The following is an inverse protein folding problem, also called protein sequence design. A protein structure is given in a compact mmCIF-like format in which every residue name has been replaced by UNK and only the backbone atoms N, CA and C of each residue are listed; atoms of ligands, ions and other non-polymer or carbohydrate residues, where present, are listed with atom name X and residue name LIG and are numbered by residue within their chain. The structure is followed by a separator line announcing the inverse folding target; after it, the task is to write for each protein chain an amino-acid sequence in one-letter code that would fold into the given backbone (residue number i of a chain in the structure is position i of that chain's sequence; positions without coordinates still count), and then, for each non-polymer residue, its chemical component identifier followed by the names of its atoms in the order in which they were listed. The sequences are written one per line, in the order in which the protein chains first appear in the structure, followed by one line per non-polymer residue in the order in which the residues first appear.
data_IF_858024423387
#
_entry.id   IF_858024423387
#
_cell.length_a   1.000
_cell.length_b   1.000
_cell.length_c   1.000
_cell.angle_alpha   90.00
_cell.angle_beta   90.00
_cell.angle_gamma   90.00
#
_symmetry.space_group_name_H-M   'P 1'
#
loop_
_entity.id
_entity.type
_entity.pdbx_description
1 polymer ?
#
# COMPACT_ATOMS: atom_id res chain seq x y z
N UNK A 1 9.56 34.53 -19.67
CA UNK A 1 9.69 33.96 -18.16
C UNK A 1 8.28 33.75 -17.62
N UNK A 2 8.36 31.87 -17.68
CA UNK A 2 6.70 31.44 -17.24
C UNK A 2 6.67 31.86 -16.37
N UNK A 3 6.13 33.41 -15.75
CA UNK A 3 5.46 33.61 -14.68
C UNK A 3 3.77 33.06 -15.28
N UNK A 4 3.20 32.66 -13.84
CA UNK A 4 1.43 32.32 -14.13
C UNK A 4 0.89 30.80 -13.90
N UNK A 5 1.55 29.73 -14.60
CA UNK A 5 1.67 28.43 -14.64
C UNK A 5 2.15 27.41 -13.61
N UNK A 6 3.19 28.12 -13.03
CA UNK A 6 4.14 26.94 -12.15
C UNK A 6 3.45 25.93 -11.39
N UNK A 7 2.10 26.98 -10.83
CA UNK A 7 1.04 25.95 -9.52
C UNK A 7 0.71 24.92 -10.10
N UNK A 8 -0.04 25.30 -11.51
CA UNK A 8 -0.69 24.77 -12.34
C UNK A 8 -0.13 23.73 -12.75
N UNK A 9 1.00 23.60 -13.60
CA UNK A 9 2.11 22.15 -13.88
C UNK A 9 2.86 21.61 -12.52
N UNK A 10 2.78 21.56 -11.50
CA UNK A 10 3.23 21.47 -9.90
C UNK A 10 1.71 20.21 -9.99
N UNK A 11 0.62 21.32 -9.97
CA UNK A 11 -0.78 19.92 -9.20
C UNK A 11 -0.89 18.77 -10.07
N UNK A 12 -0.26 19.19 -11.56
CA UNK A 12 -0.62 18.41 -12.42
C UNK A 12 0.30 17.56 -12.32
N UNK A 13 1.24 17.56 -12.07
CA UNK A 13 2.37 16.43 -12.07
C UNK A 13 2.33 16.12 -10.57
N UNK A 14 1.93 16.51 -10.17
CA UNK A 14 1.62 15.93 -8.41
C UNK A 14 0.55 15.01 -8.46
N UNK A 15 -0.61 15.33 -9.21
CA UNK A 15 -1.29 14.21 -9.15
C UNK A 15 -0.92 12.89 -9.79
N UNK A 16 -1.01 13.16 -11.13
CA UNK A 16 -0.40 11.99 -11.72
C UNK A 16 0.77 10.73 -11.06
N UNK A 17 1.42 11.72 -10.20
CA UNK A 17 2.79 10.99 -9.17
C UNK A 17 1.76 10.34 -8.09
N UNK A 18 0.41 11.09 -7.70
CA UNK A 18 -0.40 10.29 -6.31
C UNK A 18 -0.89 9.33 -7.23
N UNK A 19 -1.64 9.96 -8.60
CA UNK A 19 -2.18 8.69 -8.99
C UNK A 19 -1.59 6.93 -8.87
N UNK A 20 -0.14 7.16 -9.46
CA UNK A 20 0.81 6.06 -9.70
C UNK A 20 1.21 5.48 -8.46
N UNK A 21 1.37 6.18 -7.36
CA UNK A 21 1.86 5.55 -5.52
C UNK A 21 0.39 5.08 -5.23
N UNK A 22 -0.93 5.48 -5.69
CA UNK A 22 -2.12 4.74 -5.26
C UNK A 22 -2.49 3.18 -5.72
N UNK A 23 -1.64 3.67 -6.82
CA UNK A 23 -2.19 2.48 -7.42
C UNK A 23 -1.23 0.80 -7.00
N UNK A 24 0.21 1.16 -6.94
CA UNK A 24 1.15 0.89 -6.16
C UNK A 24 0.82 0.10 -4.74
N UNK A 25 0.05 1.08 -4.30
CA UNK A 25 -0.38 0.98 -2.50
C UNK A 25 -1.72 0.14 -2.73
N UNK A 26 -2.47 0.16 -3.66
CA UNK A 26 -3.91 -0.55 -3.58
C UNK A 26 -3.07 -2.31 -4.15
N UNK A 27 -2.00 -2.38 -4.87
CA UNK A 27 -1.44 -3.64 -5.03
C UNK A 27 -0.99 -4.33 -3.96
N UNK A 28 -0.09 -3.88 -3.18
CA UNK A 28 0.47 -4.32 -2.17
C UNK A 28 0.08 -4.49 -1.01
N UNK A 29 -1.42 -3.54 -1.19
CA UNK A 29 -2.07 -3.59 0.00
C UNK A 29 -3.09 -4.88 0.02
N UNK A 30 -3.45 -5.80 -1.11
CA UNK A 30 -4.26 -6.83 -1.86
C UNK A 30 -3.23 -8.19 -1.60
N UNK A 31 -2.13 -7.76 -2.11
CA UNK A 31 -0.90 -8.88 -1.90
C UNK A 31 -0.69 -9.18 -0.19
N UNK A 32 -0.91 -8.14 0.56
CA UNK A 32 -0.58 -8.19 1.97
C UNK A 32 -1.48 -9.06 2.43
N UNK A 33 -2.95 -8.73 2.01
CA UNK A 33 -4.34 -9.32 2.80
C UNK A 33 -4.29 -10.46 2.20
N UNK A 34 -3.87 -11.37 0.95
CA UNK A 34 -3.88 -12.53 0.21
C UNK A 34 -2.52 -13.48 0.93
N UNK A 35 -1.36 -12.64 1.21
CA UNK A 35 -0.66 -13.59 1.58
C UNK A 35 -0.76 -14.14 3.22
N UNK A 36 -1.33 -12.79 4.11
CA UNK A 36 -1.81 -13.12 5.53
C UNK A 36 -3.02 -14.18 5.69
N UNK A 37 -4.01 -14.17 4.64
CA UNK A 37 -5.11 -14.95 4.77
C UNK A 37 -4.58 -16.54 4.46
N UNK A 38 -3.54 -16.97 3.26
CA UNK A 38 -2.93 -17.91 2.88
C UNK A 38 -1.85 -18.41 4.15
N UNK A 39 -1.16 -17.96 4.61
CA UNK A 39 -0.10 -17.64 5.82
C UNK A 39 -0.06 -16.93 7.18
N UNK A 40 -0.97 -17.03 7.68
CA UNK A 40 -1.22 -16.20 8.59
C UNK A 40 -0.63 -14.70 9.07
N UNK A 41 -0.53 -14.14 9.55
CA UNK A 41 -0.70 -12.85 10.27
C UNK A 41 0.91 -12.37 10.64
N UNK A 42 1.64 -13.67 11.38
CA UNK A 42 3.10 -13.35 11.21
C UNK A 42 3.86 -13.48 10.32
N UNK A 43 4.47 -12.48 10.40
CA UNK A 43 5.78 -12.19 9.51
C UNK A 43 6.61 -12.79 9.33
N UNK A 44 7.18 -13.39 10.28
CA UNK A 44 8.22 -14.56 10.91
C UNK A 44 8.04 -16.21 10.61
N UNK A 45 6.91 -16.38 10.23
CA UNK A 45 6.60 -17.66 9.46
C UNK A 45 5.87 -17.64 8.70
N UNK A 46 6.10 -16.59 7.85
CA UNK A 46 5.49 -16.11 6.49
C UNK A 46 6.56 -15.43 5.56
N UNK A 47 7.00 -15.96 5.32
CA UNK A 47 8.42 -14.93 3.95
C UNK A 47 7.79 -14.44 3.06
N UNK A 48 6.86 -14.88 2.40
CA UNK A 48 5.70 -13.92 1.47
C UNK A 48 5.67 -12.08 2.02
N UNK A 49 4.58 -12.71 3.36
CA UNK A 49 4.18 -11.30 3.74
C UNK A 49 5.62 -10.64 4.63
N UNK A 50 6.49 -11.04 5.00
CA UNK A 50 7.54 -10.30 5.09
C UNK A 50 8.25 -9.63 3.88
N UNK A 51 8.42 -10.05 2.76
CA UNK A 51 9.29 -9.59 1.81
C UNK A 51 7.64 -8.26 1.02
N UNK A 52 6.19 -8.67 1.07
CA UNK A 52 5.46 -7.67 1.09
C UNK A 52 5.69 -6.45 2.06
N UNK A 53 5.79 -6.90 3.33
CA UNK A 53 6.02 -5.11 4.37
C UNK A 53 7.11 -4.55 4.03
N UNK A 54 8.50 -5.19 3.29
CA UNK A 54 9.32 -4.50 2.73
C UNK A 54 9.44 -3.58 2.24
N UNK A 55 8.70 -4.18 0.91
CA UNK A 55 7.94 -3.32 -0.27
C UNK A 55 7.24 -2.16 0.03
N UNK A 56 6.47 -2.65 1.03
CA UNK A 56 5.37 -1.38 1.54
C UNK A 56 6.16 -0.12 1.62
N UNK A 57 7.27 -0.33 2.94
CA UNK A 57 7.91 0.22 3.71
C UNK A 57 8.92 0.73 2.43
N UNK A 58 9.44 0.35 1.48
CA UNK A 58 9.98 0.90 0.05
C UNK A 58 9.43 2.09 -0.22
N UNK A 59 8.19 1.80 -0.42
CA UNK A 59 6.89 2.20 -1.05
C UNK A 59 6.99 3.65 -0.70
N UNK A 60 7.44 3.69 0.73
CA UNK A 60 6.23 5.31 1.92
C UNK A 60 5.27 4.96 2.05
N UNK A 61 4.81 3.37 2.12
CA UNK A 61 3.26 3.36 2.82
C UNK A 61 3.23 3.40 3.77
N UNK A 62 2.09 4.04 4.71
CA UNK A 62 2.07 3.95 6.06
C UNK A 62 1.78 2.86 6.87
N UNK A 63 2.48 3.01 7.70
CA UNK A 63 2.71 1.38 8.87
C UNK A 63 0.70 1.14 8.83
N UNK A 64 0.18 2.35 9.42
CA UNK A 64 -1.42 1.72 9.30
C UNK A 64 -2.31 0.90 8.69
N UNK A 65 -1.43 1.70 7.19
CA UNK A 65 -2.09 0.77 5.91
C UNK A 65 -1.59 -0.40 5.74
N UNK A 66 -0.56 -0.81 5.86
CA UNK A 66 0.13 -1.98 6.72
C UNK A 66 -0.47 -2.98 7.20
N UNK A 67 -0.51 -2.72 8.43
CA UNK A 67 -1.22 -3.29 9.73
C UNK A 67 -3.37 -3.20 9.07
N UNK A 68 -3.78 -2.91 9.09
CA UNK A 68 -4.83 -2.55 8.25
C UNK A 68 -5.09 -3.64 7.27
N UNK A 69 -4.36 -3.50 6.39
CA UNK A 69 -4.21 -4.74 5.52
C UNK A 69 -4.14 -6.09 5.53
N UNK A 70 -2.97 -6.22 7.02
CA UNK A 70 -2.72 -7.53 7.72
C UNK A 70 -4.11 -8.09 8.25
N UNK A 71 -4.65 -7.18 9.15
CA UNK A 71 -5.85 -7.48 9.78
C UNK A 71 -7.08 -7.71 9.32
N UNK A 72 -7.38 -7.23 7.65
CA UNK A 72 -8.11 -7.85 6.38
C UNK A 72 -7.96 -9.05 6.02
N UNK A 73 -6.90 -9.30 5.74
CA UNK A 73 -6.49 -10.55 5.34
C UNK A 73 -6.25 -11.70 6.72
N UNK A 74 -6.54 -11.36 7.79
CA UNK A 74 -6.67 -11.80 9.10
C UNK A 74 -7.69 -12.02 9.16
N UNK A 75 -8.98 -11.61 8.44
CA UNK A 75 -10.56 -11.49 8.87
C UNK A 75 -10.89 -11.04 10.70
N UNK A 76 -9.51 -10.39 11.18
CA UNK A 76 -10.31 -9.74 12.45
C UNK A 76 -10.93 -8.18 12.03
N UNK A 77 -10.85 -7.46 10.66
CA UNK A 77 -11.84 -6.98 10.17
C UNK A 77 -13.23 -7.67 9.60
N UNK A 78 -13.94 -7.99 10.64
CA UNK A 78 -15.03 -8.86 10.20
C UNK A 78 -16.10 -7.86 8.71
N UNK A 79 -15.85 -8.64 7.92
CA UNK A 79 -16.18 -8.22 6.50
C UNK A 79 -15.51 -8.64 5.54
N UNK A 80 -15.65 -9.75 5.21
CA UNK A 80 -16.00 -10.21 3.28
C UNK A 80 -15.82 -11.39 3.22
N UNK A 81 -16.85 -12.21 3.31
CA UNK A 81 -16.92 -13.25 2.37
C UNK A 81 -16.83 -13.33 1.18
#
# INVERSE_FOLDING_TARGET
MSGHSKWATTKRHKAAVDAKRGKIFSVISKEISLATRDGGKDPEFNPRLRTLITKAKQSNMPADNIDRAIKKGAGELGGVT
#
